data_IF_003642164515
#
_entry.id   IF_003642164515
#
_cell.length_a   1.000
_cell.length_b   1.000
_cell.length_c   1.000
_cell.angle_alpha   90.00
_cell.angle_beta   90.00
_cell.angle_gamma   90.00
#
_symmetry.space_group_name_H-M   'P 1'
#
loop_
_entity.id
_entity.type
_entity.pdbx_description
1 polymer ?
#
# COMPACT_ATOMS: atom_id res chain seq x y z
N UNK A 1 -15.15 18.06 11.84
CA UNK A 1 -14.79 17.15 12.94
C UNK A 1 -13.30 17.29 13.46
N UNK A 2 -12.85 17.19 14.40
CA UNK A 2 -11.48 17.27 14.88
C UNK A 2 -10.79 15.88 15.02
N UNK A 3 -9.90 15.01 14.78
CA UNK A 3 -9.90 13.82 14.40
C UNK A 3 -8.40 14.21 15.45
N UNK A 4 -8.67 13.45 16.95
CA UNK A 4 -7.51 13.76 17.82
C UNK A 4 -6.65 12.13 17.78
N UNK A 5 -5.61 12.76 16.92
CA UNK A 5 -4.50 12.21 16.72
C UNK A 5 -4.01 10.91 18.30
N UNK A 6 -3.78 10.39 18.20
CA UNK A 6 -3.09 8.99 19.43
C UNK A 6 -1.82 9.84 19.40
N UNK A 7 -0.84 9.14 20.44
CA UNK A 7 0.51 9.58 20.76
C UNK A 7 1.44 9.28 19.49
N UNK A 8 1.49 8.13 18.84
CA UNK A 8 1.94 7.78 18.01
C UNK A 8 2.14 8.63 16.45
N UNK A 9 0.46 9.22 16.07
CA UNK A 9 0.60 9.74 15.07
C UNK A 9 0.89 11.13 15.05
N UNK A 10 1.00 11.52 16.65
CA UNK A 10 1.13 13.25 17.09
C UNK A 10 3.02 12.81 16.88
N UNK A 11 3.47 11.88 17.51
CA UNK A 11 4.87 11.83 17.05
C UNK A 11 5.24 11.60 15.63
N UNK A 12 4.74 10.80 14.72
CA UNK A 12 5.21 11.39 13.52
C UNK A 12 4.74 12.48 12.70
N UNK A 13 3.60 13.52 12.98
CA UNK A 13 3.36 14.91 12.74
C UNK A 13 4.23 15.46 12.74
N UNK A 14 4.49 15.63 14.62
CA UNK A 14 5.88 16.35 15.16
C UNK A 14 7.07 16.36 14.13
N UNK A 15 7.53 14.87 14.08
CA UNK A 15 9.12 14.53 13.67
C UNK A 15 9.09 14.47 11.47
N UNK A 16 7.81 14.65 11.24
CA UNK A 16 8.10 14.95 9.69
C UNK A 16 8.57 15.87 9.23
N UNK A 17 8.13 16.79 9.91
CA UNK A 17 8.88 17.94 9.03
C UNK A 17 10.29 18.39 9.59
N UNK A 18 11.15 17.46 10.60
CA UNK A 18 12.37 17.61 10.66
C UNK A 18 13.21 16.46 10.18
N UNK A 19 12.38 16.12 9.08
CA UNK A 19 13.08 14.71 8.64
C UNK A 19 14.20 15.17 7.79
N UNK A 20 15.29 14.61 8.24
CA UNK A 20 16.87 15.12 7.04
C UNK A 20 16.73 14.46 5.99
N UNK A 21 16.65 15.38 4.99
CA UNK A 21 16.97 14.38 3.65
C UNK A 21 18.14 13.74 3.11
N UNK A 22 18.24 13.00 2.55
CA UNK A 22 19.57 11.73 2.54
C UNK A 22 20.23 12.53 1.34
N UNK A 23 21.10 12.67 2.37
CA UNK A 23 22.50 13.60 1.40
C UNK A 23 23.37 12.01 0.62
N UNK A 24 23.42 10.74 0.99
CA UNK A 24 24.28 9.93 0.98
C UNK A 24 24.05 9.51 -0.28
N UNK A 25 24.78 9.40 -1.62
CA UNK A 25 24.78 8.97 -3.20
C UNK A 25 24.00 7.53 -2.99
N UNK A 26 24.88 6.72 -2.26
CA UNK A 26 24.84 5.56 -2.30
C UNK A 26 23.77 5.35 -2.01
N UNK A 27 22.67 5.23 -1.01
CA UNK A 27 21.32 5.43 -0.18
C UNK A 27 20.37 5.77 -1.34
N UNK A 28 20.64 7.05 -1.74
CA UNK A 28 20.14 7.51 -2.81
C UNK A 28 19.62 6.72 -4.53
N UNK A 29 21.05 6.14 -4.66
CA UNK A 29 21.08 5.09 -5.39
C UNK A 29 20.38 3.89 -5.37
N UNK A 30 21.14 3.18 -4.34
CA UNK A 30 19.80 1.76 -3.69
C UNK A 30 18.66 2.08 -3.53
N UNK A 31 17.87 3.51 -2.97
CA UNK A 31 16.40 3.31 -3.05
C UNK A 31 15.81 3.44 -4.73
N UNK A 32 16.58 4.60 -5.43
CA UNK A 32 16.18 4.36 -6.61
C UNK A 32 16.19 3.38 -7.58
N UNK A 33 16.96 2.51 -7.58
CA UNK A 33 16.86 1.27 -7.69
C UNK A 33 16.08 0.27 -7.36
N UNK A 34 15.94 0.09 -5.93
CA UNK A 34 14.76 -0.47 -4.87
C UNK A 34 12.97 0.16 -6.21
N UNK A 35 13.01 1.87 -6.22
CA UNK A 35 11.80 2.17 -6.81
C UNK A 35 11.76 1.80 -8.23
N UNK A 36 12.73 1.58 -8.62
CA UNK A 36 12.73 1.61 -10.53
C UNK A 36 12.09 -0.26 -10.99
N UNK A 37 13.14 -1.41 -9.95
CA UNK A 37 12.33 -2.49 -9.94
C UNK A 37 10.91 -2.91 -9.41
N UNK A 38 10.27 -2.00 -8.38
CA UNK A 38 9.26 -2.44 -8.19
C UNK A 38 7.63 -2.23 -9.13
N UNK A 39 8.40 -0.87 -9.73
CA UNK A 39 7.40 -0.22 -10.77
C UNK A 39 7.56 -1.27 -12.17
N UNK A 40 8.65 -1.75 -12.36
CA UNK A 40 9.24 -2.78 -13.51
C UNK A 40 8.21 -4.51 -13.70
N UNK A 41 7.34 -4.44 -12.00
CA UNK A 41 7.53 -6.40 -12.48
C UNK A 41 5.65 -6.54 -12.28
N UNK A 42 5.09 -5.51 -12.61
CA UNK A 42 3.65 -5.57 -12.72
C UNK A 42 3.00 -6.67 -14.08
N UNK A 43 2.56 -7.56 -14.05
CA UNK A 43 1.47 -8.42 -15.20
C UNK A 43 0.14 -8.08 -15.39
N UNK A 44 -0.46 -7.85 -16.08
CA UNK A 44 -2.47 -7.28 -16.22
C UNK A 44 -2.51 -8.94 -15.81
N UNK A 45 -3.67 -9.22 -15.11
CA UNK A 45 -4.51 -10.18 -15.33
C UNK A 45 -5.76 -10.20 -15.39
N UNK A 46 -6.71 -11.09 -16.04
CA UNK A 46 -7.99 -10.48 -16.33
C UNK A 46 -8.44 -11.75 -15.65
N UNK A 47 -9.38 -11.86 -14.28
CA UNK A 47 -10.17 -12.66 -13.70
C UNK A 47 -11.27 -12.85 -14.46
N UNK A 48 -12.37 -13.53 -14.71
CA UNK A 48 -13.44 -13.90 -14.53
C UNK A 48 -14.03 -14.20 -13.28
N UNK A 49 -14.98 -13.61 -12.66
CA UNK A 49 -15.75 -13.76 -11.41
C UNK A 49 -17.52 -13.53 -11.62
N UNK A 50 -17.83 -14.39 -10.65
CA UNK A 50 -18.82 -14.32 -10.26
C UNK A 50 -19.71 -12.93 -9.72
N UNK A 51 -21.17 -12.91 -10.07
CA UNK A 51 -21.36 -11.29 -9.85
C UNK A 51 -22.05 -10.78 -8.49
N UNK A 52 -21.87 -12.04 -7.42
CA UNK A 52 -22.21 -11.86 -6.74
C UNK A 52 -20.92 -11.76 -5.61
N UNK A 53 -19.78 -12.64 -5.79
CA UNK A 53 -18.61 -12.37 -5.17
C UNK A 53 -18.06 -11.13 -5.53
N UNK A 54 -17.94 -10.61 -6.67
CA UNK A 54 -17.65 -8.78 -6.72
C UNK A 54 -18.51 -7.92 -6.03
N UNK A 55 -19.72 -8.57 -5.85
CA UNK A 55 -20.10 -7.25 -4.75
C UNK A 55 -20.24 -7.72 -3.37
N UNK A 56 -19.82 -8.95 -3.27
CA UNK A 56 -19.71 -9.01 -1.47
C UNK A 56 -17.65 -8.82 -1.16
N UNK A 57 -16.99 -8.82 -2.40
CA UNK A 57 -15.55 -8.07 -2.41
C UNK A 57 -15.82 -6.44 -1.90
N UNK A 58 -16.82 -5.94 -2.62
CA UNK A 58 -16.92 -4.49 -2.72
C UNK A 58 -17.39 -4.35 -1.12
N UNK A 59 -18.16 -4.64 -1.03
CA UNK A 59 -18.99 -4.40 0.25
C UNK A 59 -17.51 -4.76 1.44
N UNK A 60 -16.77 -5.67 1.71
CA UNK A 60 -15.62 -6.04 2.35
C UNK A 60 -14.61 -5.08 2.27
N UNK A 61 -14.31 -4.64 1.12
CA UNK A 61 -13.45 -3.22 0.71
C UNK A 61 -13.78 -2.43 1.84
N UNK A 62 -15.35 -1.86 1.02
CA UNK A 62 -15.30 -0.62 1.98
C UNK A 62 -15.59 -0.14 3.38
N UNK A 63 -15.87 -1.44 3.86
CA UNK A 63 -15.63 -1.42 5.46
C UNK A 63 -14.65 -1.72 6.24
N UNK A 64 -13.21 -1.87 5.07
CA UNK A 64 -11.46 -1.53 5.61
C UNK A 64 -11.40 -0.18 5.22
N UNK A 65 -12.19 0.18 4.15
CA UNK A 65 -11.74 2.03 3.61
C UNK A 65 -10.67 2.15 2.46
N UNK A 66 -10.95 0.60 1.59
CA UNK A 66 -10.38 0.54 0.62
C UNK A 66 -10.86 0.27 -0.95
N UNK A 67 -10.49 0.86 -1.80
CA UNK A 67 -10.91 -0.07 -3.35
C UNK A 67 -10.94 -1.18 -2.98
N UNK A 68 -11.92 -1.83 -3.92
CA UNK A 68 -12.16 -3.37 -3.87
C UNK A 68 -10.59 -3.89 -4.94
N UNK A 69 -10.18 -3.43 -6.05
CA UNK A 69 -9.10 -3.73 -6.47
C UNK A 69 -7.84 -3.78 -5.80
N UNK A 70 -7.52 -2.79 -5.21
CA UNK A 70 -6.51 -2.70 -3.81
C UNK A 70 -6.73 -4.11 -2.90
N UNK A 71 -7.95 -4.00 -2.23
CA UNK A 71 -8.32 -5.53 -1.38
C UNK A 71 -8.07 -6.67 -2.20
N UNK A 72 -8.21 -6.60 -3.42
CA UNK A 72 -7.87 -8.11 -4.31
C UNK A 72 -6.32 -8.37 -4.44
N UNK A 73 -5.71 -7.25 -5.14
CA UNK A 73 -4.14 -7.19 -4.67
C UNK A 73 -3.72 -7.73 -3.31
N UNK A 74 -4.26 -6.88 -2.45
CA UNK A 74 -3.42 -7.60 -0.70
C UNK A 74 -3.90 -8.94 -0.33
N UNK A 75 -4.90 -9.34 -0.99
CA UNK A 75 -5.01 -11.38 -0.95
C UNK A 75 -4.46 -12.13 -2.06
N UNK A 76 -3.95 -11.66 -2.92
CA UNK A 76 -3.04 -12.10 -3.74
C UNK A 76 -1.73 -12.41 -3.56
N UNK A 77 -0.87 -11.16 -2.58
CA UNK A 77 0.26 -10.69 -2.15
C UNK A 77 0.24 -11.40 -0.91
N UNK A 78 -0.87 -11.68 0.05
CA UNK A 78 -1.15 -12.55 1.28
C UNK A 78 -0.84 -13.84 0.97
N UNK A 79 -1.54 -14.57 -0.18
CA UNK A 79 -1.16 -16.12 -0.58
C UNK A 79 -0.19 -16.28 -1.51
N UNK A 80 0.56 -15.25 -1.75
CA UNK A 80 1.57 -15.77 -2.64
C UNK A 80 2.88 -15.56 -1.79
N UNK A 81 3.26 -14.64 -0.94
CA UNK A 81 4.12 -14.12 0.27
C UNK A 81 4.19 -15.28 1.33
N UNK A 82 3.61 -16.45 1.41
CA UNK A 82 3.89 -17.59 2.09
C UNK A 82 4.70 -19.14 1.33
N UNK A 83 5.29 -18.42 -0.02
CA UNK A 83 6.10 -19.52 -0.75
C UNK A 83 7.85 -19.67 0.05
#
# INVERSE_FOLDING_TARGET
MSYKLDKYEQEIEINFEKQPSIKNQNDLKLFQNAAKTHLKRKYPITIRVAEQDIEAIKIKASKLGLAYQTYINMLIHKEATKL
#
